data_IF_077394613844
#
_entry.id   IF_077394613844
#
_cell.length_a   1.000
_cell.length_b   1.000
_cell.length_c   1.000
_cell.angle_alpha   90.00
_cell.angle_beta   90.00
_cell.angle_gamma   90.00
#
_symmetry.space_group_name_H-M   'P 1'
#
loop_
_entity.id
_entity.type
_entity.pdbx_description
1 polymer ?
#
# COMPACT_ATOMS: atom_id res chain seq x y z
N UNK A 1 18.87 -16.07 -24.04
CA UNK A 1 18.64 -14.88 -25.36
C UNK A 1 17.93 -14.22 -24.51
N UNK A 2 18.93 -12.93 -25.00
CA UNK A 2 18.41 -10.99 -24.56
C UNK A 2 17.89 -10.81 -25.70
N UNK A 3 16.28 -10.80 -26.20
CA UNK A 3 16.01 -10.33 -27.20
C UNK A 3 15.56 -8.95 -26.72
N UNK A 4 15.78 -8.00 -27.71
CA UNK A 4 15.71 -6.85 -27.89
C UNK A 4 14.42 -5.87 -26.65
N UNK A 5 14.98 -5.43 -25.29
CA UNK A 5 13.87 -5.01 -24.61
C UNK A 5 12.83 -3.94 -25.18
N UNK A 6 11.84 -3.66 -25.46
CA UNK A 6 10.87 -3.07 -26.41
C UNK A 6 11.13 -1.69 -25.60
N UNK A 7 11.34 -0.64 -26.60
CA UNK A 7 11.60 0.65 -26.36
C UNK A 7 9.91 1.49 -26.34
N UNK A 8 9.81 1.46 -24.73
CA UNK A 8 8.12 1.92 -24.49
C UNK A 8 8.45 3.58 -24.33
N UNK A 9 7.55 3.86 -25.14
CA UNK A 9 7.66 5.81 -25.69
C UNK A 9 6.51 5.86 -24.97
N UNK A 10 6.41 6.62 -23.76
CA UNK A 10 5.24 6.94 -22.73
C UNK A 10 5.11 8.34 -22.55
N UNK A 11 4.67 8.88 -23.59
CA UNK A 11 4.01 10.35 -23.37
C UNK A 11 3.06 10.56 -22.23
N UNK A 12 3.13 11.28 -21.11
CA UNK A 12 1.71 11.41 -20.53
C UNK A 12 1.88 13.10 -20.07
N UNK A 13 0.19 13.39 -21.05
CA UNK A 13 -0.01 15.24 -20.75
C UNK A 13 0.46 15.62 -19.01
N UNK A 14 -0.86 15.18 -18.42
CA UNK A 14 -1.17 15.04 -16.71
C UNK A 14 -1.27 13.88 -16.33
N UNK A 15 -1.22 14.14 -15.07
CA UNK A 15 -1.77 13.05 -13.93
C UNK A 15 -1.66 14.13 -12.62
N UNK A 16 -2.71 14.33 -12.45
CA UNK A 16 -3.46 14.69 -11.38
C UNK A 16 -4.01 14.18 -10.72
N UNK A 17 -3.25 13.98 -9.03
CA UNK A 17 -3.28 12.74 -8.03
C UNK A 17 -4.25 13.85 -7.21
N UNK A 18 -5.22 13.69 -6.95
CA UNK A 18 -5.71 14.56 -5.60
C UNK A 18 -5.47 13.91 -3.85
N UNK A 19 -4.85 12.88 -4.09
CA UNK A 19 -4.64 12.41 -2.79
C UNK A 19 -4.27 10.70 -3.23
N UNK A 20 -3.01 10.28 -2.45
CA UNK A 20 -2.62 9.14 -2.57
C UNK A 20 -2.57 8.81 -1.11
N UNK A 21 -2.66 7.23 -0.60
CA UNK A 21 -3.22 6.86 0.60
C UNK A 21 -1.86 5.73 0.77
N UNK A 22 -2.15 5.32 1.90
CA UNK A 22 -0.79 4.18 2.17
C UNK A 22 -1.08 2.93 0.90
N UNK A 23 0.07 2.29 0.72
CA UNK A 23 0.04 1.57 -0.82
C UNK A 23 -0.05 1.83 -1.60
N UNK A 24 -0.10 3.18 -2.03
CA UNK A 24 -0.25 3.76 -3.09
C UNK A 24 0.86 3.85 -3.75
N UNK A 25 1.12 3.31 -5.06
CA UNK A 25 1.75 3.79 -6.42
C UNK A 25 1.41 3.72 -7.79
N UNK A 26 1.63 5.04 -8.94
CA UNK A 26 1.32 4.89 -9.94
C UNK A 26 3.17 4.41 -10.87
N UNK A 27 2.58 3.11 -11.07
CA UNK A 27 3.59 2.69 -12.12
C UNK A 27 3.98 2.51 -13.33
N UNK A 28 4.61 3.05 -14.38
CA UNK A 28 4.35 3.02 -15.42
C UNK A 28 5.93 2.48 -16.22
N UNK A 29 5.34 1.41 -17.33
CA UNK A 29 6.51 0.90 -18.00
C UNK A 29 6.71 -0.65 -17.60
N UNK A 30 7.65 -1.09 -17.63
CA UNK A 30 7.85 -2.33 -16.95
C UNK A 30 8.45 -2.16 -15.71
N UNK A 31 7.43 -3.15 -15.11
CA UNK A 31 7.75 -3.02 -13.20
C UNK A 31 7.00 -3.98 -12.90
N UNK A 32 8.15 -4.55 -12.00
CA UNK A 32 7.64 -5.68 -11.21
C UNK A 32 7.91 -5.24 -9.88
N UNK A 33 6.92 -5.44 -9.01
CA UNK A 33 6.53 -5.03 -7.67
C UNK A 33 7.05 -6.01 -6.84
N UNK A 34 7.79 -7.08 -6.87
CA UNK A 34 8.47 -8.12 -5.71
C UNK A 34 8.33 -7.54 -4.25
N UNK A 35 7.52 -8.38 -3.62
CA UNK A 35 7.84 -8.56 -1.91
C UNK A 35 7.28 -7.08 -1.45
N UNK A 36 6.08 -6.71 -2.46
CA UNK A 36 5.52 -4.97 -1.95
C UNK A 36 4.94 -5.68 -0.55
N UNK A 37 4.91 -5.07 0.44
CA UNK A 37 4.38 -5.20 1.61
C UNK A 37 3.69 -3.51 1.97
N UNK A 38 2.72 -3.83 2.54
CA UNK A 38 2.00 -2.53 3.06
C UNK A 38 0.70 -2.88 4.73
N UNK A 39 1.36 -2.57 5.78
CA UNK A 39 0.42 -2.55 6.90
C UNK A 39 0.28 -0.95 7.16
N UNK A 40 -1.37 -0.58 6.85
CA UNK A 40 -1.81 0.54 7.63
C UNK A 40 -2.64 0.33 8.83
N UNK A 41 -2.54 1.26 9.79
CA UNK A 41 -3.48 1.39 10.69
C UNK A 41 -4.45 2.50 10.48
N UNK A 42 -5.63 3.63 10.08
CA UNK A 42 -6.51 4.49 10.28
C UNK A 42 -7.39 4.37 11.05
N UNK A 43 -7.49 5.47 11.69
CA UNK A 43 -8.98 6.20 12.73
C UNK A 43 -8.91 7.17 12.54
N UNK A 44 -9.97 7.22 11.79
CA UNK A 44 -10.52 8.67 11.10
C UNK A 44 -11.63 8.68 12.07
N UNK A 45 -11.96 9.80 12.86
CA UNK A 45 -13.16 10.15 13.17
C UNK A 45 -14.02 10.79 12.52
N UNK A 46 -13.81 12.06 11.23
CA UNK A 46 -14.70 12.33 10.28
C UNK A 46 -14.33 11.93 8.90
N UNK A 47 -13.22 10.80 8.56
CA UNK A 47 -12.57 10.38 7.06
C UNK A 47 -12.10 11.66 6.80
N UNK A 48 -11.31 11.59 5.64
CA UNK A 48 -10.35 12.22 4.49
C UNK A 48 -11.38 12.96 3.15
N UNK A 49 -10.81 14.81 3.48
CA UNK A 49 -11.60 15.49 2.23
C UNK A 49 -10.42 15.41 0.93
N UNK A 50 -10.15 15.51 -0.08
CA UNK A 50 -9.33 15.28 -1.11
C UNK A 50 -9.68 15.59 -2.56
N UNK A 51 -9.02 16.61 -2.68
CA UNK A 51 -9.62 17.18 -4.04
C UNK A 51 -10.14 18.38 -4.02
N UNK A 52 -10.64 19.17 -5.36
CA UNK A 52 -10.82 20.43 -5.19
C UNK A 52 -12.14 21.02 -4.56
N UNK A 53 -12.01 21.63 -3.92
CA UNK A 53 -13.54 22.06 -3.54
C UNK A 53 -13.96 21.71 -1.96
N UNK A 54 -13.41 20.49 -1.66
CA UNK A 54 -13.59 19.85 -0.08
C UNK A 54 -13.32 20.36 1.34
N UNK A 55 -14.46 20.66 1.85
CA UNK A 55 -14.54 21.76 2.89
C UNK A 55 -15.40 21.01 4.08
N UNK A 56 -14.93 20.14 5.09
CA UNK A 56 -15.74 19.90 6.26
C UNK A 56 -16.21 21.27 7.17
N UNK A 57 -17.28 21.27 7.78
CA UNK A 57 -17.76 22.29 8.64
C UNK A 57 -18.87 21.13 10.14
N UNK A 58 -18.64 21.80 10.84
CA UNK A 58 -19.04 21.57 11.95
C UNK A 58 -18.67 19.72 12.41
N UNK A 59 -17.62 19.33 11.97
CA UNK A 59 -17.40 17.69 12.37
C UNK A 59 -16.88 18.02 14.11
N UNK A 60 -17.65 16.88 14.71
CA UNK A 60 -16.78 16.58 15.52
C UNK A 60 -16.67 14.77 15.70
N UNK A 61 -15.43 14.08 16.17
CA UNK A 61 -15.37 12.90 16.30
C UNK A 61 -14.68 12.12 17.96
N UNK A 62 -15.15 11.23 18.51
CA UNK A 62 -14.47 9.94 19.53
C UNK A 62 -14.26 9.38 19.24
N UNK A 63 -13.25 8.20 19.80
CA UNK A 63 -12.94 6.99 19.16
C UNK A 63 -12.49 6.74 21.18
N UNK A 64 -13.24 5.22 21.56
CA UNK A 64 -13.20 4.66 22.97
C UNK A 64 -12.37 3.67 22.59
N UNK A 65 -11.54 3.17 22.76
CA UNK A 65 -10.68 1.99 22.12
C UNK A 65 -10.14 1.22 23.83
N UNK A 66 -10.71 0.45 24.21
CA UNK A 66 -10.91 -0.28 25.54
C UNK A 66 -9.74 -1.68 25.75
N UNK A 67 -8.85 -1.98 24.70
CA UNK A 67 -7.91 -2.70 24.40
C UNK A 67 -6.79 -2.23 23.39
N UNK A 68 -5.38 -1.78 24.08
CA UNK A 68 -4.92 -1.38 23.97
C UNK A 68 -3.75 -1.55 22.80
N UNK A 69 -4.53 -3.21 21.71
CA UNK A 69 -3.89 -3.46 20.93
C UNK A 69 -4.52 -3.44 19.46
N UNK A 70 -3.88 -2.23 18.62
CA UNK A 70 -4.47 -1.94 17.59
C UNK A 70 -3.09 -1.69 16.48
N UNK A 71 -3.67 -3.24 15.56
CA UNK A 71 -3.06 -3.21 13.92
C UNK A 71 -1.44 -4.46 14.31
N UNK A 72 -1.37 -5.11 15.31
CA UNK A 72 -0.92 -6.23 14.59
C UNK A 72 -0.58 -6.80 13.09
N UNK A 73 0.35 -6.27 12.80
CA UNK A 73 1.25 -6.90 11.03
C UNK A 73 2.32 -7.99 11.40
N UNK A 74 2.23 -8.95 10.52
CA UNK A 74 3.32 -10.03 10.23
C UNK A 74 3.79 -9.57 9.02
N UNK A 75 4.94 -9.93 8.83
CA UNK A 75 5.02 -10.62 6.77
C UNK A 75 6.28 -11.87 6.91
N UNK A 76 5.65 -12.13 7.81
CA UNK A 76 6.84 -13.97 8.01
C UNK A 76 6.41 -14.64 7.15
N UNK A 77 7.28 -14.99 6.03
CA UNK A 77 7.19 -16.48 5.28
C UNK A 77 7.43 -17.61 6.33
N UNK A 78 6.46 -18.35 6.72
CA UNK A 78 6.77 -19.62 7.80
C UNK A 78 7.86 -20.06 6.96
N UNK A 79 8.76 -20.60 7.50
CA UNK A 79 10.13 -21.31 7.00
C UNK A 79 9.40 -23.06 7.81
N UNK A 80 8.48 -22.78 6.89
CA UNK A 80 7.97 -24.86 7.11
C UNK A 80 9.26 -25.52 6.66
N UNK A 81 9.62 -26.36 7.88
CA UNK A 81 10.67 -27.20 7.88
C UNK A 81 10.86 -28.30 6.46
N UNK A 82 11.66 -28.08 6.14
CA UNK A 82 12.03 -29.03 4.64
C UNK A 82 11.41 -30.32 4.94
N UNK A 83 10.26 -31.14 4.33
CA UNK A 83 9.62 -32.39 4.26
C UNK A 83 10.65 -33.26 3.97
N UNK A 84 11.94 -33.43 4.07
CA UNK A 84 13.37 -34.23 3.92
C UNK A 84 14.06 -34.31 4.66
N UNK A 85 13.49 -34.45 6.06
CA UNK A 85 14.90 -34.20 6.80
C UNK A 85 16.11 -34.91 6.62
N UNK A 86 16.93 -34.74 6.33
CA UNK A 86 18.24 -35.64 5.89
C UNK A 86 19.23 -34.85 7.32
N UNK A 87 19.20 -35.74 7.40
CA UNK A 87 20.40 -35.97 8.87
C UNK A 87 21.28 -36.74 8.82
N UNK A 88 22.66 -36.77 8.63
CA UNK A 88 23.69 -37.77 8.08
C UNK A 88 23.77 -38.97 8.95
#
# INVERSE_FOLDING_TARGET
MTGPVPYINININIIKVNSFENASAINVGQNLLAEWHNSDKKNMGLGQNMGDGSNFLGTRSGVDDRDQVDSNASFETANLPNPLGVIP
#
